data_IF_608851522077
#
_entry.id   IF_608851522077
#
_cell.length_a   1.000
_cell.length_b   1.000
_cell.length_c   1.000
_cell.angle_alpha   90.00
_cell.angle_beta   90.00
_cell.angle_gamma   90.00
#
_symmetry.space_group_name_H-M   'P 1'
#
loop_
_entity.id
_entity.type
_entity.pdbx_description
1 polymer ?
#
# COMPACT_ATOMS: atom_id res chain seq x y z
N UNK A 1 2.24 16.23 0.71
CA UNK A 1 1.19 15.29 0.14
C UNK A 1 0.62 16.25 -1.25
N UNK A 2 0.12 17.32 -1.48
CA UNK A 2 -0.54 17.65 -2.05
C UNK A 2 0.90 17.57 -3.23
N UNK A 3 1.96 17.84 -3.43
CA UNK A 3 2.72 17.79 -4.41
C UNK A 3 2.97 15.98 -4.78
N UNK A 4 3.02 15.19 -4.22
CA UNK A 4 2.74 13.47 -4.34
C UNK A 4 1.53 13.12 -4.78
N UNK A 5 0.72 13.91 -4.96
CA UNK A 5 -1.15 13.93 -5.28
C UNK A 5 -0.58 13.85 -7.29
N UNK A 6 0.12 15.93 -7.07
CA UNK A 6 0.32 16.81 -8.49
C UNK A 6 0.91 15.51 -9.25
N UNK A 7 2.02 14.75 -8.44
CA UNK A 7 3.35 13.93 -9.22
C UNK A 7 2.37 12.75 -9.73
N UNK A 8 1.82 12.12 -8.91
CA UNK A 8 0.89 10.45 -9.21
C UNK A 8 -0.21 10.82 -10.36
N UNK A 9 -0.89 12.21 -10.39
CA UNK A 9 -1.49 12.44 -11.76
C UNK A 9 -1.02 12.92 -12.78
N UNK A 10 0.16 13.63 -12.85
CA UNK A 10 1.18 13.56 -13.84
C UNK A 10 1.69 12.31 -14.45
N UNK A 11 1.83 11.24 -13.60
CA UNK A 11 2.30 10.38 -14.24
C UNK A 11 1.45 9.28 -15.35
N UNK A 12 0.02 9.63 -14.86
CA UNK A 12 -1.45 8.81 -14.96
C UNK A 12 -1.41 9.18 -16.27
N UNK A 13 -1.43 10.95 -16.32
CA UNK A 13 -1.34 11.14 -17.80
C UNK A 13 -0.49 11.31 -18.84
N UNK A 14 0.62 11.29 -18.21
CA UNK A 14 2.16 10.94 -19.23
C UNK A 14 2.08 9.41 -19.23
N UNK A 15 1.89 8.50 -18.54
CA UNK A 15 2.02 6.74 -19.02
C UNK A 15 0.60 6.14 -19.23
N UNK A 16 0.68 5.30 -20.01
CA UNK A 16 -0.31 4.35 -20.64
C UNK A 16 0.01 2.77 -19.50
N UNK A 17 1.19 2.74 -18.58
CA UNK A 17 1.37 2.04 -17.61
C UNK A 17 0.97 2.59 -16.46
N UNK A 18 0.32 3.86 -16.25
CA UNK A 18 0.00 4.33 -14.93
C UNK A 18 -1.65 4.40 -15.09
N UNK A 19 -2.45 4.47 -13.87
CA UNK A 19 -3.59 4.38 -13.77
C UNK A 19 -3.87 5.16 -12.17
N UNK A 20 -4.06 6.16 -12.11
CA UNK A 20 -4.04 6.92 -10.80
C UNK A 20 -5.63 7.31 -10.15
N UNK A 21 -6.41 6.71 -9.29
CA UNK A 21 -7.48 6.67 -8.69
C UNK A 21 -7.50 7.50 -7.44
N UNK A 22 -8.27 8.52 -7.10
CA UNK A 22 -9.13 9.10 -5.98
C UNK A 22 -9.74 8.38 -5.30
N UNK A 23 -9.80 6.78 -4.16
CA UNK A 23 -10.68 6.58 -3.25
C UNK A 23 -11.44 7.22 -2.79
N UNK A 24 -11.69 8.07 -1.96
CA UNK A 24 -11.84 8.97 -0.80
C UNK A 24 -10.73 9.96 -0.17
N UNK A 25 -11.73 10.71 0.82
CA UNK A 25 -11.14 11.55 1.74
C UNK A 25 -10.56 11.10 2.66
N UNK A 26 -9.26 11.36 3.61
CA UNK A 26 -8.95 11.15 4.96
C UNK A 26 -9.68 11.84 6.12
N UNK A 27 -9.39 11.07 6.96
CA UNK A 27 -10.29 11.92 8.13
C UNK A 27 -10.13 13.45 8.66
N UNK A 28 -9.13 14.12 7.41
CA UNK A 28 -8.83 15.74 7.75
C UNK A 28 -9.40 16.61 6.17
N UNK A 29 -9.47 15.41 5.19
CA UNK A 29 -10.08 15.75 4.16
C UNK A 29 -8.99 15.89 2.93
N UNK A 30 -7.92 15.20 3.03
CA UNK A 30 -6.83 15.05 1.91
C UNK A 30 -7.50 13.64 1.10
N UNK A 31 -7.31 14.22 -0.26
CA UNK A 31 -7.32 12.83 -0.95
C UNK A 31 -6.78 12.15 -1.01
N UNK A 32 -7.29 10.98 -1.02
CA UNK A 32 -6.77 9.39 -0.74
C UNK A 32 -6.11 8.70 -1.98
N UNK A 33 -5.27 7.68 -2.45
CA UNK A 33 -5.31 7.47 -3.28
C UNK A 33 -4.59 6.12 -3.99
N UNK A 34 -5.09 5.35 -4.51
CA UNK A 34 -5.03 3.85 -5.28
C UNK A 34 -3.97 4.52 -6.45
N UNK A 35 -2.61 3.65 -7.30
CA UNK A 35 -2.02 4.16 -8.36
C UNK A 35 -1.89 2.56 -8.52
N UNK A 36 -2.11 2.26 -9.67
CA UNK A 36 -1.60 0.85 -10.88
C UNK A 36 -1.05 0.82 -11.29
N UNK A 37 -0.03 0.07 -11.55
CA UNK A 37 1.11 0.59 -12.15
C UNK A 37 1.30 -1.30 -12.91
N UNK A 38 0.88 -0.98 -14.60
CA UNK A 38 1.11 -2.56 -14.96
C UNK A 38 1.42 -2.53 -16.58
N UNK A 39 1.43 -2.94 -17.19
CA UNK A 39 1.55 -3.14 -18.89
C UNK A 39 0.51 -2.37 -19.42
N UNK A 40 0.35 -1.60 -20.80
CA UNK A 40 -0.57 -0.82 -21.15
C UNK A 40 -1.79 -1.77 -21.12
N UNK A 41 -1.86 -2.55 -21.62
CA UNK A 41 -2.47 -4.23 -21.78
C UNK A 41 -3.22 -4.29 -20.75
N UNK A 42 -2.57 -4.92 -19.35
CA UNK A 42 -3.05 -4.75 -17.91
C UNK A 42 -4.35 -3.90 -17.58
N UNK A 43 -3.44 -2.52 -17.61
CA UNK A 43 -4.45 -1.01 -17.04
C UNK A 43 -5.30 -1.45 -18.27
N UNK A 44 -5.53 -1.52 -19.30
CA UNK A 44 -6.44 -0.96 -20.08
C UNK A 44 -7.73 -2.08 -19.65
N UNK A 45 -7.25 -3.00 -19.12
CA UNK A 45 -8.42 -4.17 -18.55
C UNK A 45 -8.49 -4.26 -16.90
N UNK A 46 -7.93 -3.41 -16.23
CA UNK A 46 -7.81 -3.62 -14.92
C UNK A 46 -9.33 -4.14 -14.27
N UNK A 47 -10.65 -4.01 -14.16
CA UNK A 47 -11.60 -4.45 -13.88
C UNK A 47 -11.71 -6.07 -14.57
N UNK A 48 -11.41 -6.84 -15.67
CA UNK A 48 -11.06 -7.72 -15.88
C UNK A 48 -10.29 -8.97 -14.88
N UNK A 49 -9.08 -8.21 -14.94
CA UNK A 49 -8.17 -9.17 -13.97
C UNK A 49 -8.87 -9.15 -12.57
N UNK A 50 -9.14 -7.72 -11.92
CA UNK A 50 -9.91 -7.87 -10.59
C UNK A 50 -10.87 -8.82 -10.60
N UNK A 51 -12.29 -9.32 -11.76
CA UNK A 51 -12.62 -9.93 -11.63
C UNK A 51 -12.40 -11.34 -11.48
N UNK A 52 -11.19 -11.84 -12.42
CA UNK A 52 -10.36 -12.77 -12.39
C UNK A 52 -9.98 -13.31 -10.90
N UNK A 53 -9.41 -11.91 -10.01
CA UNK A 53 -8.76 -12.19 -8.83
C UNK A 53 -9.94 -12.85 -7.61
N UNK A 54 -11.25 -12.03 -7.76
CA UNK A 54 -12.04 -12.07 -7.27
C UNK A 54 -12.42 -13.24 -7.20
N UNK A 55 -12.83 -14.12 -8.62
CA UNK A 55 -13.44 -15.58 -8.28
C UNK A 55 -12.27 -16.46 -7.68
N UNK A 56 -10.64 -16.38 -8.23
CA UNK A 56 -9.43 -17.39 -7.68
C UNK A 56 -9.37 -17.09 -6.14
N UNK A 57 -10.40 -16.09 -5.58
CA UNK A 57 -9.93 -16.08 -3.98
C UNK A 57 -11.37 -16.75 -3.18
N UNK A 58 -12.36 -17.19 -4.00
CA UNK A 58 -13.35 -17.87 -3.55
C UNK A 58 -13.47 -18.86 -4.39
N UNK A 59 -12.49 -20.31 -4.65
CA UNK A 59 -12.13 -21.46 -5.05
C UNK A 59 -13.81 -22.48 -5.07
N UNK A 60 -14.51 -22.58 -3.39
CA UNK A 60 -15.71 -23.19 -3.60
C UNK A 60 -16.80 -22.57 -4.77
N UNK A 61 -17.31 -21.13 -5.14
CA UNK A 61 -17.26 -20.99 -6.21
C UNK A 61 -17.17 -21.31 -7.59
N UNK A 62 -16.20 -22.25 -8.05
CA UNK A 62 -15.70 -22.33 -8.98
C UNK A 62 -15.31 -24.04 -9.21
N UNK A 63 -15.24 -24.65 -10.32
CA UNK A 63 -14.63 -26.01 -10.72
C UNK A 63 -13.11 -25.52 -11.34
N UNK A 64 -12.66 -26.97 -10.84
CA UNK A 64 -10.91 -26.86 -11.19
C UNK A 64 -10.83 -26.42 -12.66
N UNK A 65 -11.58 -26.96 -13.97
CA UNK A 65 -11.40 -26.59 -14.89
C UNK A 65 -11.50 -25.21 -14.82
N UNK A 66 -12.58 -24.34 -14.69
CA UNK A 66 -12.90 -22.93 -14.68
C UNK A 66 -11.33 -22.15 -13.58
N UNK A 67 -11.03 -22.52 -12.97
CA UNK A 67 -9.76 -22.04 -12.16
C UNK A 67 -8.69 -22.69 -13.04
N UNK A 68 -8.43 -23.43 -13.72
CA UNK A 68 -7.37 -23.71 -14.60
C UNK A 68 -7.24 -22.63 -15.36
N UNK A 69 -8.29 -22.28 -16.44
CA UNK A 69 -8.60 -21.42 -17.26
C UNK A 69 -8.90 -19.99 -16.54
N UNK A 70 -8.93 -19.29 -15.61
CA UNK A 70 -8.68 -18.42 -15.10
C UNK A 70 -7.36 -18.35 -14.64
N UNK A 71 -6.57 -19.20 -14.38
CA UNK A 71 -5.24 -18.63 -14.05
C UNK A 71 -4.20 -18.43 -14.87
N UNK A 72 -4.63 -19.40 -16.31
CA UNK A 72 -3.86 -18.78 -17.22
C UNK A 72 -4.05 -17.15 -17.77
N UNK A 73 -4.84 -16.92 -17.17
CA UNK A 73 -4.94 -15.53 -17.75
C UNK A 73 -5.00 -14.66 -16.16
N UNK A 74 -4.71 -14.85 -15.23
CA UNK A 74 -4.31 -14.31 -13.85
C UNK A 74 -3.09 -13.56 -14.06
N UNK A 75 -3.35 -12.09 -13.35
CA UNK A 75 -1.93 -11.56 -13.14
C UNK A 75 -1.77 -11.39 -11.68
N UNK A 76 -0.06 -11.61 -11.28
CA UNK A 76 0.41 -11.40 -9.82
C UNK A 76 -0.26 -10.06 -9.65
N UNK A 77 -1.32 -9.81 -8.19
CA UNK A 77 -1.59 -8.59 -8.02
C UNK A 77 -0.92 -8.36 -6.46
N UNK A 78 0.06 -7.36 -6.38
CA UNK A 78 1.08 -7.07 -5.40
C UNK A 78 0.85 -5.95 -4.83
N UNK A 79 0.32 -5.25 -3.49
CA UNK A 79 -0.18 -4.00 -2.90
C UNK A 79 0.78 -3.33 -2.59
N UNK A 80 1.81 -2.64 -2.55
CA UNK A 80 2.74 -1.60 -1.78
C UNK A 80 2.03 -0.65 -0.84
N UNK A 81 1.76 -0.62 0.70
CA UNK A 81 1.41 0.38 1.15
C UNK A 81 2.82 1.51 1.68
N UNK A 82 2.51 2.74 1.73
CA UNK A 82 3.59 3.29 2.46
C UNK A 82 3.10 4.52 3.52
N UNK A 83 4.16 4.49 4.57
CA UNK A 83 4.49 5.65 5.49
C UNK A 83 2.77 5.59 5.84
N UNK A 84 2.42 4.55 7.13
CA UNK A 84 1.21 4.22 7.47
C UNK A 84 1.24 5.27 8.92
N UNK A 85 2.84 5.35 9.48
CA UNK A 85 3.18 6.56 10.33
C UNK A 85 3.88 7.11 9.69
N UNK A 86 3.18 8.82 10.45
CA UNK A 86 3.60 9.54 9.15
C UNK A 86 4.98 10.25 9.12
N UNK A 87 5.93 9.61 10.22
CA UNK A 87 6.85 10.52 10.81
C UNK A 87 7.70 8.95 9.84
N UNK A 88 7.63 7.96 9.31
CA UNK A 88 8.00 7.41 8.39
C UNK A 88 8.17 8.03 6.43
N UNK A 89 8.53 8.67 6.91
CA UNK A 89 8.91 9.58 5.34
C UNK A 89 9.37 9.09 4.03
N UNK A 90 10.47 7.86 4.42
CA UNK A 90 11.37 7.17 3.58
C UNK A 90 10.11 6.57 2.69
N UNK A 91 9.11 5.45 2.54
CA UNK A 91 7.96 4.95 1.94
C UNK A 91 7.10 5.67 1.29
N UNK A 92 6.69 7.23 1.33
CA UNK A 92 6.39 7.99 0.57
C UNK A 92 7.70 8.34 -0.51
N UNK A 93 8.71 8.91 -0.19
CA UNK A 93 9.30 9.42 -0.86
C UNK A 93 10.01 7.99 -1.99
N UNK A 94 10.05 6.66 -1.65
CA UNK A 94 10.44 6.05 -2.37
C UNK A 94 9.40 5.63 -3.56
N UNK A 95 7.92 5.30 -2.55
CA UNK A 95 6.79 6.01 -3.87
C UNK A 95 6.68 6.03 -5.14
N UNK A 96 7.09 7.28 -4.96
CA UNK A 96 7.58 8.12 -6.59
C UNK A 96 8.70 7.72 -7.35
N UNK A 97 9.62 7.65 -6.57
CA UNK A 97 10.69 6.82 -7.28
C UNK A 97 10.18 5.78 -7.98
N UNK A 98 10.21 4.85 -7.21
CA UNK A 98 8.97 3.32 -7.98
C UNK A 98 8.51 3.69 -9.19
N UNK A 99 7.77 4.64 -8.47
CA UNK A 99 6.64 4.63 -9.95
C UNK A 99 7.07 5.44 -10.86
N UNK A 100 7.57 6.32 -11.36
CA UNK A 100 8.16 7.03 -11.94
C UNK A 100 9.63 5.96 -12.65
N UNK A 101 10.32 5.14 -12.48
CA UNK A 101 10.83 3.75 -12.16
C UNK A 101 10.35 3.12 -13.73
N UNK A 102 8.79 2.53 -12.85
CA UNK A 102 8.20 1.47 -13.49
C UNK A 102 7.28 2.41 -15.10
N UNK A 103 7.03 3.53 -14.87
CA UNK A 103 6.25 4.21 -15.70
C UNK A 103 8.01 4.76 -17.16
N UNK A 104 8.88 4.71 -16.76
CA UNK A 104 10.00 4.99 -17.60
C UNK A 104 10.42 4.15 -18.44
N UNK A 105 11.12 3.43 -17.42
CA UNK A 105 12.48 1.97 -17.84
C UNK A 105 11.43 1.44 -19.16
N UNK A 106 12.47 0.92 -19.61
CA UNK A 106 12.17 0.00 -20.65
C UNK A 106 12.98 -1.35 -21.20
N UNK A 107 13.71 -1.56 -20.09
CA UNK A 107 14.29 -2.73 -19.93
C UNK A 107 13.34 -3.86 -20.12
N UNK A 108 14.83 -5.17 -20.00
CA UNK A 108 13.54 -6.17 -20.27
C UNK A 108 12.63 -7.07 -19.02
N UNK A 109 13.59 -6.50 -18.02
CA UNK A 109 13.54 -6.86 -16.89
C UNK A 109 11.87 -6.26 -16.09
N UNK A 110 11.80 -4.93 -16.83
CA UNK A 110 10.73 -3.97 -15.81
C UNK A 110 9.53 -4.26 -16.96
N UNK A 111 9.62 -4.56 -18.74
CA UNK A 111 9.12 -4.94 -19.12
C UNK A 111 8.06 -6.43 -18.49
N UNK A 112 8.83 -7.42 -18.46
CA UNK A 112 8.59 -8.75 -17.96
C UNK A 112 7.85 -8.60 -16.29
N UNK A 113 7.96 -7.39 -15.57
CA UNK A 113 7.14 -7.25 -14.26
C UNK A 113 5.89 -6.44 -14.73
N UNK A 114 6.03 -5.69 -15.39
CA UNK A 114 4.63 -4.60 -16.09
C UNK A 114 3.53 -5.70 -16.85
N UNK A 115 4.41 -6.73 -17.33
CA UNK A 115 3.25 -8.01 -18.25
C UNK A 115 2.43 -9.12 -17.62
N UNK A 116 2.69 -8.99 -16.04
CA UNK A 116 3.20 -10.07 -15.23
C UNK A 116 2.20 -9.52 -14.05
N UNK A 117 2.68 -8.04 -13.67
CA UNK A 117 1.98 -7.96 -12.21
C UNK A 117 1.32 -6.69 -12.95
N UNK A 118 0.33 -6.79 -11.87
CA UNK A 118 -0.53 -5.56 -11.38
C UNK A 118 -0.18 -5.18 -10.24
N UNK A 119 0.60 -3.69 -10.13
CA UNK A 119 0.75 -3.10 -8.49
C UNK A 119 -0.02 -2.59 -8.29
N UNK A 120 -0.19 -2.31 -7.20
CA UNK A 120 -1.27 -1.34 -6.25
C UNK A 120 -0.32 -0.61 -5.28
N UNK A 121 0.14 0.46 -5.75
CA UNK A 121 1.05 1.11 -5.34
C UNK A 121 0.16 2.55 -4.21
N UNK A 122 0.06 2.93 -2.62
CA UNK A 122 -0.59 3.59 -2.00
C UNK A 122 0.31 4.24 -1.68
N UNK A 123 0.67 5.71 -1.84
CA UNK A 123 2.09 6.46 -1.42
C UNK A 123 1.80 7.26 -0.26
N UNK A 124 1.24 7.01 0.74
CA UNK A 124 0.85 7.17 2.22
C UNK A 124 -0.51 6.80 2.38
N UNK A 125 -0.40 5.62 3.56
CA UNK A 125 -1.44 5.46 4.52
C UNK A 125 -2.12 7.40 5.44
N UNK A 126 -1.05 7.72 5.57
CA UNK A 126 -1.31 8.95 6.34
C UNK A 126 -1.36 10.16 5.94
N UNK A 127 -1.77 10.16 4.79
CA UNK A 127 -1.34 11.42 4.02
C UNK A 127 -1.56 12.99 4.95
N UNK A 128 -2.40 13.12 6.01
CA UNK A 128 -3.11 14.04 7.15
C UNK A 128 -1.53 14.13 7.88
N UNK A 129 -1.32 13.35 8.56
CA UNK A 129 0.00 13.18 9.36
C UNK A 129 1.37 13.65 8.49
N UNK A 130 1.29 13.06 7.17
CA UNK A 130 2.45 13.87 6.03
C UNK A 130 2.65 15.16 6.08
N UNK A 131 1.09 15.82 5.86
CA UNK A 131 1.01 16.98 5.74
C UNK A 131 1.83 17.63 7.19
N UNK A 132 1.27 17.20 8.45
CA UNK A 132 2.01 18.04 9.78
C UNK A 132 3.26 17.51 9.46
N UNK A 133 3.85 16.67 9.48
CA UNK A 133 4.99 16.20 9.76
C UNK A 133 6.06 17.13 8.76
N UNK A 134 5.75 17.55 7.05
CA UNK A 134 6.60 18.44 6.29
C UNK A 134 6.19 19.55 7.13
N UNK A 135 5.37 20.68 7.61
CA UNK A 135 4.92 21.67 8.34
C UNK A 135 6.01 22.01 8.91
N UNK A 136 6.01 20.63 10.33
CA UNK A 136 7.22 20.68 11.25
C UNK A 136 8.44 20.99 10.57
N UNK A 137 9.01 19.78 9.63
CA UNK A 137 10.24 19.96 9.20
C UNK A 137 10.38 21.08 8.48
N UNK A 138 9.66 21.97 7.36
CA UNK A 138 9.98 22.99 7.32
C UNK A 138 9.66 24.38 8.31
N UNK A 139 9.38 24.56 9.23
CA UNK A 139 9.36 24.86 10.51
C UNK A 139 10.48 25.20 11.40
N UNK A 140 10.85 23.99 11.53
CA UNK A 140 12.87 23.98 11.96
C UNK A 140 13.63 23.76 11.38
N UNK A 141 13.38 24.12 9.65
CA UNK A 141 14.90 24.14 8.66
C UNK A 141 15.93 25.30 9.24
N UNK A 142 17.07 24.62 9.27
CA UNK A 142 18.72 25.16 9.62
C UNK A 142 18.30 25.32 11.44
N UNK A 143 17.75 24.95 12.01
CA UNK A 143 17.69 24.76 13.72
C UNK A 143 17.62 23.26 13.73
N UNK A 144 18.04 23.59 15.59
CA UNK A 144 18.19 22.30 15.97
C UNK A 144 17.20 21.00 16.11
N UNK A 145 16.16 21.41 16.17
CA UNK A 145 14.95 21.05 15.99
C UNK A 145 14.68 20.14 14.12
N UNK A 146 15.75 20.21 13.11
CA UNK A 146 15.62 20.37 11.95
C UNK A 146 15.63 18.52 11.99
N UNK A 147 14.54 17.64 11.30
CA UNK A 147 14.14 16.50 11.26
C UNK A 147 13.84 15.33 12.06
N UNK A 148 13.73 16.54 13.55
CA UNK A 148 13.15 15.47 14.76
C UNK A 148 11.40 15.30 14.49
N UNK A 149 11.03 14.44 15.15
CA UNK A 149 9.53 14.05 15.34
C UNK A 149 9.11 15.16 16.04
N UNK A 150 7.73 15.89 14.82
CA UNK A 150 7.19 16.61 15.50
C UNK A 150 6.38 16.57 16.74
N UNK A 151 6.21 17.89 18.22
CA UNK A 151 5.87 17.55 19.39
C UNK A 151 4.17 17.44 19.47
N UNK A 152 3.36 17.17 18.28
CA UNK A 152 2.09 17.08 18.18
C UNK A 152 1.90 15.52 17.60
N UNK A 153 0.82 15.09 17.92
CA UNK A 153 0.01 13.71 16.90
C UNK A 153 -0.09 14.20 15.82
N UNK A 154 0.10 13.51 15.09
CA UNK A 154 0.09 13.07 13.27
C UNK A 154 -0.99 12.53 12.79
N UNK A 155 -1.99 12.05 13.74
CA UNK A 155 -3.27 11.23 12.97
C UNK A 155 -4.64 11.82 14.27
N UNK A 156 -5.62 12.09 13.50
CA UNK A 156 -6.41 12.61 13.93
C UNK A 156 -7.17 11.01 14.33
N UNK A 157 -7.62 11.30 16.15
CA UNK A 157 -8.35 10.17 16.69
C UNK A 157 -7.15 8.36 17.03
N UNK A 158 -6.12 8.29 16.06
CA UNK A 158 -5.22 7.21 16.68
C UNK A 158 -4.16 8.03 17.07
N UNK A 159 -3.81 9.17 17.32
CA UNK A 159 -2.85 10.03 17.97
C UNK A 159 -1.35 9.70 17.24
N UNK A 160 -0.66 8.73 17.15
CA UNK A 160 0.90 8.83 16.76
C UNK A 160 0.80 6.83 15.96
N UNK A 161 -0.22 5.95 16.04
CA UNK A 161 -0.24 4.68 15.49
C UNK A 161 -1.96 4.21 15.30
N UNK A 162 -1.67 4.44 13.64
CA UNK A 162 -2.88 4.29 13.16
C UNK A 162 -2.74 2.28 12.20
N UNK A 163 -1.57 2.09 12.73
CA UNK A 163 -1.17 0.90 12.63
C UNK A 163 -1.78 0.34 13.55
N UNK A 164 -3.14 0.48 14.50
CA UNK A 164 -3.46 -0.35 15.35
C UNK A 164 -4.96 -0.64 15.16
N UNK A 165 -5.65 0.68 14.04
CA UNK A 165 -6.78 0.39 13.82
C UNK A 165 -7.13 -0.32 12.96
N UNK A 166 -6.48 -1.62 12.27
CA UNK A 166 -6.60 -2.76 11.56
C UNK A 166 -7.56 -3.56 12.06
N UNK A 167 -8.27 -3.63 13.36
CA UNK A 167 -9.12 -4.73 14.29
C UNK A 167 -10.69 -3.49 14.06
N UNK A 168 -10.71 -2.37 14.32
CA UNK A 168 -11.89 -1.58 14.42
C UNK A 168 -12.09 -1.10 13.19
N UNK A 169 -11.57 -0.82 12.57
CA UNK A 169 -11.31 -0.12 11.43
C UNK A 169 -12.39 1.23 11.48
N UNK A 170 -11.99 2.04 12.44
CA UNK A 170 -12.18 3.48 13.23
C UNK A 170 -11.86 4.28 12.19
N UNK A 171 -10.86 4.57 10.87
CA UNK A 171 -10.26 5.84 10.48
C UNK A 171 -11.23 5.29 9.34
N UNK A 172 -10.95 6.65 8.78
CA UNK A 172 -10.85 6.44 7.01
C UNK A 172 -10.54 5.99 6.27
N UNK A 173 -9.11 6.13 6.31
CA UNK A 173 -7.84 5.67 5.64
C UNK A 173 -7.91 4.70 5.70
N UNK A 174 -8.26 3.43 7.02
CA UNK A 174 -8.57 2.12 7.27
C UNK A 174 -9.65 1.75 6.15
N UNK A 175 -10.49 1.98 6.45
CA UNK A 175 -12.16 1.68 5.89
C UNK A 175 -11.99 1.79 4.36
N UNK A 176 -11.15 2.96 3.71
CA UNK A 176 -10.42 3.13 2.06
C UNK A 176 -9.69 2.27 2.05
N UNK A 177 -8.79 1.45 2.21
CA UNK A 177 -8.15 0.72 2.03
C UNK A 177 -8.48 -0.46 1.97
N UNK A 178 -9.16 -0.66 2.60
CA UNK A 178 -9.82 -2.39 3.61
C UNK A 178 -11.54 -2.65 2.14
N UNK A 179 -11.90 -1.36 1.96
CA UNK A 179 -13.61 -1.80 1.29
C UNK A 179 -12.51 -1.61 -0.62
N UNK A 180 -11.55 -0.43 -0.58
CA UNK A 180 -11.09 -0.17 -2.02
C UNK A 180 -9.63 -0.65 -2.85
N UNK A 181 -8.79 -2.01 -1.81
CA UNK A 181 -8.07 -1.97 -1.94
C UNK A 181 -7.97 -3.63 -1.67
N UNK A 182 -7.85 -3.99 -0.29
CA UNK A 182 -7.42 -5.17 0.20
C UNK A 182 -9.66 -6.14 -0.37
N UNK A 183 -10.41 -5.76 -0.18
CA UNK A 183 -11.49 -6.11 -0.50
C UNK A 183 -11.86 -6.70 -1.55
N UNK A 184 -11.24 -5.74 -2.30
CA UNK A 184 -11.75 -5.45 -4.10
C UNK A 184 -11.07 -6.22 -5.09
N UNK A 185 -9.36 -6.42 -5.07
CA UNK A 185 -8.70 -6.33 -5.03
C UNK A 185 -7.76 -8.20 -4.68
N UNK A 186 -8.00 -8.76 -3.64
CA UNK A 186 -7.32 -9.70 -2.62
C UNK A 186 -6.24 -10.15 -3.58
N UNK A 187 -5.07 -9.07 -2.83
CA UNK A 187 -3.75 -8.98 -3.45
C UNK A 187 -3.35 -10.35 -3.32
N UNK A 188 -2.20 -10.90 -3.65
CA UNK A 188 -1.00 -11.82 -3.00
C UNK A 188 -0.39 -11.68 -2.41
N UNK A 189 0.33 -10.40 -2.34
CA UNK A 189 1.46 -9.95 -1.68
C UNK A 189 0.93 -8.35 -1.37
N UNK A 190 1.22 -8.20 0.03
CA UNK A 190 1.19 -6.90 0.66
C UNK A 190 2.25 -6.80 1.02
N UNK A 191 2.82 -5.47 1.25
CA UNK A 191 4.06 -5.01 1.33
C UNK A 191 3.84 -3.50 2.44
N UNK A 192 3.83 -3.67 3.55
CA UNK A 192 3.43 -2.60 4.20
C UNK A 192 5.06 -1.71 4.58
N UNK A 193 5.24 -0.66 4.22
CA UNK A 193 7.12 0.19 4.08
C UNK A 193 6.50 0.44 5.57
N UNK A 194 7.44 0.09 6.19
CA UNK A 194 7.97 0.99 7.64
C UNK A 194 9.36 1.29 7.40
N UNK A 195 9.74 2.59 8.08
CA UNK A 195 10.72 3.05 8.39
C UNK A 195 11.75 3.21 9.99
N UNK A 196 12.76 2.77 9.92
CA UNK A 196 13.47 2.71 11.19
C UNK A 196 13.76 3.89 11.61
N UNK A 197 13.64 4.16 13.41
CA UNK A 197 14.42 5.46 14.13
C UNK A 197 16.14 5.65 13.22
N UNK A 198 16.33 6.94 13.42
CA UNK A 198 17.77 6.85 13.06
C UNK A 198 18.87 6.49 14.36
N UNK A 199 18.48 6.72 15.25
CA UNK A 199 19.55 5.77 16.19
C UNK A 199 19.49 4.32 16.16
N UNK A 200 18.93 3.66 15.09
CA UNK A 200 19.41 1.87 14.89
C UNK A 200 17.97 1.07 14.77
N UNK A 201 18.06 -0.10 14.47
CA UNK A 201 17.11 -1.37 14.50
C UNK A 201 17.03 -1.54 16.11
N UNK A 202 15.52 -1.76 16.48
CA UNK A 202 15.52 -2.27 17.51
C UNK A 202 14.89 -3.57 16.90
N UNK A 203 15.51 -4.71 17.16
CA UNK A 203 14.55 -5.83 17.10
C UNK A 203 13.44 -6.26 17.96
N UNK A 204 12.49 -6.76 17.41
CA UNK A 204 11.42 -6.82 18.10
C UNK A 204 11.28 -8.70 17.87
N UNK A 205 11.42 -9.24 18.67
CA UNK A 205 11.42 -10.68 18.92
C UNK A 205 10.27 -10.89 19.18
N UNK A 206 9.10 -11.59 18.64
CA UNK A 206 8.06 -12.21 19.54
C UNK A 206 8.21 -13.63 20.34
N UNK A 207 6.96 -13.79 21.40
CA UNK A 207 6.09 -14.47 20.82
C UNK A 207 4.93 -13.06 20.52
N UNK A 208 4.28 -13.53 19.11
CA UNK A 208 2.96 -12.42 18.81
C UNK A 208 2.14 -13.82 19.40
N UNK A 209 2.19 -13.58 20.79
CA UNK A 209 0.39 -14.36 21.43
C UNK A 209 -0.27 -13.63 21.47
N UNK A 210 -1.63 -13.99 20.75
CA UNK A 210 -3.20 -13.91 20.50
C UNK A 210 -3.43 -12.35 21.40
N UNK A 211 -4.50 -12.28 20.49
CA UNK A 211 -5.30 -13.08 20.04
C UNK A 211 -5.20 -13.12 18.39
N UNK A 212 -5.42 -14.85 17.89
CA UNK A 212 -5.13 -14.76 16.25
C UNK A 212 -6.67 -14.67 16.18
N UNK A 213 -6.91 -13.97 14.87
CA UNK A 213 -8.64 -14.11 14.64
C UNK A 213 -9.16 -15.54 14.26
N UNK A 214 -10.14 -15.29 14.69
CA UNK A 214 -10.67 -17.29 14.47
C UNK A 214 -10.72 -17.40 13.31
N UNK A 215 -11.38 -16.64 12.69
CA UNK A 215 -10.93 -17.27 10.67
C UNK A 215 -9.71 -17.62 9.91
N UNK A 216 -8.34 -16.93 11.02
CA UNK A 216 -7.17 -17.30 10.56
C UNK A 216 -6.83 -18.79 10.49
N UNK A 217 -6.90 -19.96 9.16
CA UNK A 217 -6.54 -21.42 9.46
C UNK A 217 -5.38 -21.97 10.15
N UNK A 218 -5.60 -22.38 11.58
CA UNK A 218 -4.44 -23.20 12.18
C UNK A 218 -3.41 -23.63 11.34
N UNK A 219 -2.96 -24.06 10.29
CA UNK A 219 -1.71 -24.48 9.76
C UNK A 219 -1.25 -22.88 9.37
N UNK A 220 -2.08 -21.89 8.49
CA UNK A 220 -1.22 -20.76 8.07
C UNK A 220 -0.28 -20.23 9.31
N UNK A 221 -1.06 -20.26 10.52
CA UNK A 221 -0.13 -19.63 11.49
C UNK A 221 0.85 -20.80 12.42
N UNK A 222 0.74 -22.04 11.80
CA UNK A 222 2.13 -23.04 12.33
C UNK A 222 2.98 -22.84 11.18
N UNK A 223 2.72 -22.27 10.05
CA UNK A 223 3.58 -22.62 8.93
C UNK A 223 4.39 -21.24 9.34
N UNK A 224 4.03 -19.90 9.60
CA UNK A 224 4.33 -18.99 10.21
C UNK A 224 4.98 -19.02 11.22
N UNK A 225 4.58 -19.30 12.16
CA UNK A 225 5.69 -20.34 13.36
C UNK A 225 7.01 -21.04 13.21
N UNK A 226 6.90 -22.06 12.15
CA UNK A 226 7.96 -22.71 11.60
C UNK A 226 9.13 -22.08 10.88
N UNK A 227 8.31 -20.90 10.20
CA UNK A 227 9.62 -20.17 9.37
C UNK A 227 10.60 -19.22 10.21
N UNK A 228 9.76 -19.46 11.49
CA UNK A 228 11.33 -18.31 12.50
C UNK A 228 11.38 -17.22 12.03
N UNK A 229 10.42 -16.51 13.38
CA UNK A 229 10.43 -15.16 13.33
C UNK A 229 12.37 -14.67 14.09
#
# INVERSE_FOLDING_TARGET
WPQVVDYMRLLDQESDRVSTIEIGKTTEGNPFLLTFISSPGNIANLDSHMEIQRRLADPDKISDSEANELIADARSVVAITCSIHATEVGGTQMSLALAHQLASEDDSRVRRILDNVILILVPSLNPDGLIKVKRWYDATRDTHYEGSIPPYLYNKYTGHDNNRDWFMFTQAETRLVVDRLYNRWRPHIIFDIHQTRSDGMRMILPPFVDPVGPNVDPVLQSELAALGT
#
